data_IF_791555700056
#
_entry.id   IF_791555700056
#
_cell.length_a   1.000
_cell.length_b   1.000
_cell.length_c   1.000
_cell.angle_alpha   90.00
_cell.angle_beta   90.00
_cell.angle_gamma   90.00
#
_symmetry.space_group_name_H-M   'P 1'
#
loop_
_entity.id
_entity.type
_entity.pdbx_description
1 polymer ?
#
# COMPACT_ATOMS: atom_id res chain seq x y z
N UNK A 1 -26.02 13.11 9.48
CA UNK A 1 -25.42 11.52 9.71
C UNK A 1 -23.64 12.11 9.61
N UNK A 2 -23.11 11.59 10.99
CA UNK A 2 -21.82 11.92 11.12
C UNK A 2 -20.95 10.77 10.55
N UNK A 3 -20.27 10.60 10.00
CA UNK A 3 -18.90 9.48 9.49
C UNK A 3 -18.44 8.88 10.53
N UNK A 4 -18.56 8.26 10.80
CA UNK A 4 -17.28 7.47 12.04
C UNK A 4 -16.14 7.34 11.31
N UNK A 5 -15.30 7.80 11.37
CA UNK A 5 -13.55 7.52 10.79
C UNK A 5 -12.62 7.07 11.26
N UNK A 6 -12.33 6.01 11.49
CA UNK A 6 -11.66 5.65 12.36
C UNK A 6 -9.96 5.95 12.18
N UNK A 7 -10.41 7.26 13.07
CA UNK A 7 -9.07 7.92 13.69
C UNK A 7 -8.35 6.66 14.11
N UNK A 8 -7.07 6.21 13.57
CA UNK A 8 -6.47 5.59 14.40
C UNK A 8 -5.08 6.73 14.91
N UNK A 9 -5.17 8.03 16.00
CA UNK A 9 -4.13 8.53 16.33
C UNK A 9 -2.54 7.41 16.22
N UNK A 10 -1.96 8.06 15.79
CA UNK A 10 -0.36 8.10 15.56
C UNK A 10 0.00 8.07 17.14
N UNK A 11 -0.17 6.81 17.91
CA UNK A 11 0.74 6.86 19.40
C UNK A 11 1.96 6.21 19.53
N UNK A 12 2.92 7.04 19.39
CA UNK A 12 4.18 6.12 19.35
C UNK A 12 4.60 5.34 20.75
N UNK A 13 3.48 5.18 21.32
CA UNK A 13 3.48 4.24 22.93
C UNK A 13 2.71 2.94 22.48
N UNK A 14 2.38 3.01 21.27
CA UNK A 14 1.68 1.92 20.95
C UNK A 14 2.54 0.61 20.35
N UNK A 15 3.55 1.49 19.61
CA UNK A 15 4.32 0.53 18.93
C UNK A 15 5.47 0.36 19.80
N UNK A 16 5.71 0.88 20.97
CA UNK A 16 6.85 0.60 22.31
C UNK A 16 6.42 -0.79 23.35
N UNK A 17 4.81 0.07 23.71
CA UNK A 17 4.08 -1.13 24.91
C UNK A 17 4.23 -2.86 24.35
N UNK A 18 4.16 -3.09 23.00
CA UNK A 18 4.24 -4.60 22.50
C UNK A 18 5.09 -5.25 23.42
N UNK A 19 6.05 -4.96 23.63
CA UNK A 19 7.41 -5.57 24.02
C UNK A 19 7.48 -6.10 25.39
N UNK A 20 6.68 -5.25 26.49
CA UNK A 20 6.57 -5.35 27.90
C UNK A 20 5.13 -5.76 28.53
N UNK A 21 4.31 -6.52 28.39
CA UNK A 21 3.19 -7.20 29.20
C UNK A 21 2.84 -8.51 28.97
N UNK A 22 2.12 -9.24 29.85
CA UNK A 22 1.82 -10.16 29.27
C UNK A 22 0.56 -10.83 28.11
N UNK A 23 0.71 -11.64 27.54
CA UNK A 23 0.00 -12.50 26.66
C UNK A 23 -1.52 -11.80 26.75
N UNK A 24 -1.86 -10.68 26.16
CA UNK A 24 -3.24 -10.71 25.54
C UNK A 24 -3.07 -10.88 23.80
N UNK A 25 -2.90 -12.14 23.44
CA UNK A 25 -3.17 -11.96 22.03
C UNK A 25 -4.12 -11.31 21.74
N UNK A 26 -4.14 -9.74 21.30
CA UNK A 26 -4.18 -9.28 20.24
C UNK A 26 -3.95 -10.20 18.77
N UNK A 27 -5.24 -11.14 18.34
CA UNK A 27 -4.89 -11.67 17.18
C UNK A 27 -5.47 -10.19 16.10
N UNK A 28 -4.09 -9.20 15.79
CA UNK A 28 -4.91 -8.93 14.56
C UNK A 28 -5.34 -9.64 13.05
N UNK A 29 -6.16 -9.74 12.45
CA UNK A 29 -5.69 -10.48 11.58
C UNK A 29 -5.02 -10.10 10.33
N UNK A 30 -4.41 -11.26 10.17
CA UNK A 30 -3.19 -11.22 9.62
C UNK A 30 -3.85 -10.78 8.23
N UNK A 31 -2.93 -9.53 7.54
CA UNK A 31 -3.26 -9.24 6.13
C UNK A 31 -3.09 -10.12 5.07
N UNK A 32 -4.30 -9.87 4.38
CA UNK A 32 -4.67 -10.96 2.99
C UNK A 32 -3.94 -10.61 2.09
N UNK A 33 -2.84 -11.23 1.54
CA UNK A 33 -2.06 -11.47 0.61
C UNK A 33 -2.15 -11.92 -0.36
N UNK A 34 -2.57 -11.65 -1.48
CA UNK A 34 -2.85 -11.91 -2.77
C UNK A 34 -1.50 -12.24 -3.67
N UNK A 35 -1.33 -13.31 -4.31
CA UNK A 35 0.48 -13.44 -5.36
C UNK A 35 -0.29 -13.22 -6.85
N UNK A 36 0.22 -12.84 -7.82
CA UNK A 36 -0.57 -13.36 -9.16
C UNK A 36 0.53 -12.37 -10.30
N UNK A 37 0.77 -13.51 -11.50
CA UNK A 37 1.59 -12.65 -12.41
C UNK A 37 1.49 -11.85 -13.09
N UNK A 38 2.12 -10.67 -12.96
CA UNK A 38 2.52 -10.50 -13.80
C UNK A 38 3.10 -10.20 -15.33
N UNK A 39 1.81 -10.95 -16.45
CA UNK A 39 2.80 -11.38 -17.65
C UNK A 39 3.27 -10.44 -18.67
N UNK A 40 3.07 -9.19 -18.52
CA UNK A 40 3.30 -8.55 -19.43
C UNK A 40 5.16 -7.93 -19.07
N UNK A 41 4.99 -7.97 -17.94
CA UNK A 41 6.46 -8.28 -17.13
C UNK A 41 7.38 -8.92 -17.01
N UNK A 42 6.93 -10.54 -16.72
CA UNK A 42 7.02 -11.38 -16.74
C UNK A 42 7.65 -11.31 -15.05
N UNK A 43 7.07 -11.05 -14.35
CA UNK A 43 6.98 -10.81 -12.64
C UNK A 43 6.16 -11.57 -11.84
N UNK A 44 6.18 -11.77 -10.75
CA UNK A 44 5.17 -12.30 -9.21
C UNK A 44 4.83 -10.93 -9.04
N UNK A 45 3.88 -10.71 -8.67
CA UNK A 45 3.00 -9.65 -7.68
C UNK A 45 2.95 -10.06 -6.75
N UNK A 46 2.67 -9.22 -5.23
CA UNK A 46 2.33 -9.54 -3.85
C UNK A 46 1.70 -8.22 -3.89
N UNK A 47 0.14 -8.39 -3.71
CA UNK A 47 -1.19 -7.49 -3.48
C UNK A 47 -1.68 -7.41 -2.00
N UNK A 48 -1.76 -6.72 -1.74
CA UNK A 48 -3.07 -6.20 -0.50
C UNK A 48 -4.06 -5.00 -0.73
N UNK A 49 -4.89 -5.42 -0.35
CA UNK A 49 -5.98 -4.73 -0.34
C UNK A 49 -6.25 -3.64 0.94
N UNK A 50 -6.52 -2.46 0.74
CA UNK A 50 -6.69 -1.26 1.87
C UNK A 50 -7.67 -0.39 1.60
N UNK A 51 -8.73 -0.40 2.53
CA UNK A 51 -9.17 0.99 2.35
C UNK A 51 -9.78 0.92 0.83
N UNK A 52 -10.12 -0.15 0.19
CA UNK A 52 -10.64 -0.40 -1.21
C UNK A 52 -9.65 -0.11 -2.46
N UNK A 53 -8.39 -0.40 -1.83
CA UNK A 53 -7.62 0.29 -2.87
C UNK A 53 -6.50 -1.23 -3.09
N UNK A 54 -6.33 -1.72 -3.87
CA UNK A 54 -4.83 -3.09 -4.21
C UNK A 54 -3.66 -2.50 -3.83
N UNK A 55 -2.95 -2.37 -2.90
CA UNK A 55 -1.62 -2.15 -3.41
C UNK A 55 -0.83 -3.22 -3.78
N UNK A 56 0.02 -2.83 -5.04
CA UNK A 56 1.03 -3.94 -5.24
C UNK A 56 2.54 -3.89 -5.49
N UNK A 57 3.18 -5.36 -4.76
CA UNK A 57 4.83 -5.05 -4.86
C UNK A 57 5.19 -6.24 -6.30
N UNK A 58 6.17 -5.97 -6.54
CA UNK A 58 6.92 -6.87 -7.76
C UNK A 58 8.28 -7.75 -7.09
N UNK A 59 8.30 -8.71 -7.34
CA UNK A 59 9.37 -9.64 -6.62
C UNK A 59 10.34 -9.55 -7.10
N UNK A 60 10.82 -8.93 -8.67
CA UNK A 60 12.12 -8.91 -8.95
C UNK A 60 13.26 -8.07 -8.87
N UNK A 61 12.09 -6.77 -8.27
CA UNK A 61 13.24 -5.41 -8.06
C UNK A 61 12.76 -5.01 -6.60
N UNK A 62 11.67 -5.34 -6.14
CA UNK A 62 10.86 -4.56 -5.05
C UNK A 62 10.36 -3.92 -4.74
N UNK A 63 9.95 -3.14 -6.53
CA UNK A 63 8.94 -2.09 -6.46
C UNK A 63 7.70 -1.85 -5.93
N UNK A 64 7.18 -0.93 -5.57
CA UNK A 64 5.88 -0.86 -5.35
C UNK A 64 5.33 0.08 -6.10
N UNK A 65 4.19 -0.02 -6.16
CA UNK A 65 3.29 0.95 -7.39
C UNK A 65 3.12 2.10 -6.16
N UNK A 66 3.85 2.88 -6.02
CA UNK A 66 3.68 4.45 -5.69
C UNK A 66 2.45 4.84 -5.82
N UNK A 67 1.64 5.04 -7.00
CA UNK A 67 0.14 5.32 -7.50
C UNK A 67 -0.53 4.78 -6.38
N UNK A 68 -0.63 3.43 -6.35
CA UNK A 68 -1.64 3.10 -5.66
C UNK A 68 -1.56 2.87 -3.62
N UNK A 69 -0.27 3.13 -3.89
CA UNK A 69 0.22 3.44 -2.23
C UNK A 69 0.17 4.53 -1.44
N UNK A 70 -0.08 5.75 -2.63
CA UNK A 70 -0.57 7.00 -1.80
C UNK A 70 -1.60 7.38 -2.34
N UNK A 71 -2.26 6.46 -3.19
CA UNK A 71 -4.01 6.78 -2.93
C UNK A 71 -4.75 6.17 -1.33
N UNK A 72 -3.99 5.45 -0.46
CA UNK A 72 -4.55 4.38 0.30
C UNK A 72 -4.39 6.18 1.67
N UNK A 73 -3.69 6.64 1.11
CA UNK A 73 -3.93 8.08 2.44
C UNK A 73 -5.12 8.85 2.20
N UNK A 74 -5.59 8.81 0.68
CA UNK A 74 -7.33 9.69 0.58
C UNK A 74 -6.16 10.78 0.48
N UNK A 75 -5.11 11.07 -0.47
CA UNK A 75 -4.51 12.60 -0.77
C UNK A 75 -5.09 12.94 -2.00
N UNK A 76 -5.51 14.38 -2.26
CA UNK A 76 -5.58 14.52 -3.80
C UNK A 76 -4.37 14.31 -4.74
N UNK A 77 -5.36 14.06 -6.32
CA UNK A 77 -4.75 13.95 -7.10
C UNK A 77 -3.81 14.46 -7.30
N UNK A 78 -3.66 15.88 -7.07
CA UNK A 78 -2.31 17.06 -7.64
C UNK A 78 -1.28 16.50 -7.10
N UNK A 79 -1.51 16.24 -5.19
CA UNK A 79 -0.83 16.43 -3.92
C UNK A 79 -0.25 14.74 -4.92
N UNK A 80 -0.37 13.59 -5.07
CA UNK A 80 0.02 12.49 -5.53
C UNK A 80 0.84 12.85 -6.29
N UNK A 81 0.35 13.25 -7.20
CA UNK A 81 1.17 13.15 -8.89
C UNK A 81 2.92 14.33 -8.76
N UNK A 82 2.39 15.42 -7.46
CA UNK A 82 3.43 16.21 -7.38
C UNK A 82 4.37 15.23 -6.56
N UNK A 83 4.69 14.60 -5.43
CA UNK A 83 4.99 13.45 -4.70
C UNK A 83 5.60 12.37 -5.93
N UNK A 84 4.81 11.84 -6.67
CA UNK A 84 5.71 10.97 -7.70
C UNK A 84 6.62 11.10 -8.87
N UNK A 85 5.80 12.92 -9.13
CA UNK A 85 6.88 13.59 -10.44
C UNK A 85 8.53 13.98 -10.13
N UNK A 86 8.95 13.51 -8.63
CA UNK A 86 9.83 13.47 -8.40
C UNK A 86 10.80 12.48 -7.67
N UNK A 87 10.00 11.22 -7.77
CA UNK A 87 10.43 9.75 -6.93
C UNK A 87 11.69 9.36 -8.01
N UNK A 88 12.99 9.30 -7.54
CA UNK A 88 14.11 9.01 -8.22
C UNK A 88 13.60 7.68 -8.78
N UNK A 89 14.00 7.11 -10.00
CA UNK A 89 14.32 5.81 -10.66
C UNK A 89 12.55 5.54 -10.36
N UNK A 90 11.95 6.06 -11.06
CA UNK A 90 10.13 5.92 -11.42
C UNK A 90 10.49 5.11 -12.62
N UNK A 91 9.28 4.21 -12.64
CA UNK A 91 9.38 3.71 -14.05
C UNK A 91 7.53 4.07 -14.07
N UNK A 92 6.81 4.46 -15.47
CA UNK A 92 5.58 4.80 -15.64
C UNK A 92 4.77 3.37 -16.14
N UNK A 93 3.98 2.96 -15.87
CA UNK A 93 3.25 2.27 -16.28
C UNK A 93 1.53 2.20 -16.62
N UNK A 94 1.15 2.53 -18.51
CA UNK A 94 0.36 3.47 -18.17
C UNK A 94 -0.63 2.46 -18.92
N UNK A 95 -0.51 1.71 -19.69
CA UNK A 95 -1.23 0.28 -20.60
C UNK A 95 -1.38 -1.13 -19.38
N UNK A 96 -1.85 -1.93 -19.64
CA UNK A 96 -2.59 -3.35 -19.07
C UNK A 96 -3.26 -3.01 -17.71
N UNK A 97 -3.34 -4.01 -17.08
CA UNK A 97 -4.21 -4.20 -15.71
C UNK A 97 -4.56 -2.80 -15.14
N UNK A 98 -5.45 -2.65 -14.47
CA UNK A 98 -6.22 -1.30 -13.40
C UNK A 98 -4.90 -1.34 -12.35
N UNK A 99 -4.96 -2.46 -11.79
CA UNK A 99 -4.41 -2.51 -10.45
C UNK A 99 -2.96 -2.48 -10.72
N UNK A 100 -2.04 -2.34 -11.74
CA UNK A 100 -0.58 -2.57 -11.94
C UNK A 100 -0.63 -1.29 -12.73
N UNK A 101 -1.60 -0.73 -13.41
CA UNK A 101 -1.01 1.03 -13.68
C UNK A 101 -0.65 1.58 -12.92
N UNK A 102 0.28 2.81 -13.02
CA UNK A 102 0.75 3.65 -12.45
C UNK A 102 2.31 4.28 -12.59
N UNK A 103 2.47 5.18 -11.55
CA UNK A 103 3.90 4.97 -11.35
C UNK A 103 4.55 3.82 -10.00
N UNK A 104 5.78 3.35 -10.63
CA UNK A 104 6.25 2.21 -9.82
C UNK A 104 7.38 3.09 -9.22
#
# INVERSE_FOLDING_TARGET
>A
MKKFSPHFPYDPDFYHNIHLTQSVEVTLPKPKISTSLWDDEGTVCYQVDVRGICVTRRQDNDMINGTKLLNVTGMSRGKRDGILKNEKGRVVVKVGAMHLKGVW
#
